data_IF_426251738503
#
_entry.id   IF_426251738503
#
_cell.length_a   1.000
_cell.length_b   1.000
_cell.length_c   1.000
_cell.angle_alpha   90.00
_cell.angle_beta   90.00
_cell.angle_gamma   90.00
#
_symmetry.space_group_name_H-M   'P 1'
#
loop_
_entity.id
_entity.type
_entity.pdbx_description
1 polymer ?
#
# COMPACT_ATOMS: atom_id res chain seq x y z
N UNK A 1 50.65 31.11 4.99
CA UNK A 1 49.97 31.49 6.04
C UNK A 1 48.51 32.37 5.91
N UNK A 2 47.56 31.49 5.63
CA UNK A 2 46.22 31.80 5.41
C UNK A 2 45.35 31.17 5.59
N UNK A 3 44.42 30.84 6.97
CA UNK A 3 44.00 30.04 7.50
C UNK A 3 42.17 30.00 6.87
N UNK A 4 41.68 28.71 6.45
CA UNK A 4 40.46 28.69 6.19
C UNK A 4 39.77 28.23 7.06
N UNK A 5 39.17 29.31 7.53
CA UNK A 5 37.84 29.16 8.07
C UNK A 5 36.37 28.71 8.23
N UNK A 6 36.66 26.63 8.15
CA UNK A 6 35.69 25.51 8.39
C UNK A 6 34.36 26.20 9.11
N UNK A 7 33.26 26.08 8.05
CA UNK A 7 32.01 26.66 8.99
C UNK A 7 32.04 25.18 9.21
N UNK A 8 31.21 24.90 11.27
CA UNK A 8 30.93 23.53 11.81
C UNK A 8 29.69 22.17 10.59
N UNK A 9 30.26 21.62 10.96
CA UNK A 9 29.51 20.24 10.48
C UNK A 9 28.89 19.96 11.50
N UNK A 10 27.78 20.02 11.33
CA UNK A 10 26.92 18.93 12.73
C UNK A 10 25.35 19.03 11.89
N UNK A 11 25.50 18.14 10.92
CA UNK A 11 24.25 17.38 10.25
C UNK A 11 24.34 16.26 9.84
N UNK A 12 24.33 14.92 10.46
CA UNK A 12 24.73 14.18 10.13
C UNK A 12 23.77 13.15 11.19
N UNK A 13 22.82 12.99 10.86
CA UNK A 13 21.57 11.88 11.50
C UNK A 13 21.82 10.92 10.92
N UNK A 14 22.54 9.72 11.81
CA UNK A 14 22.43 8.35 11.17
C UNK A 14 21.24 7.65 11.04
N UNK A 15 21.63 6.58 10.55
CA UNK A 15 20.66 5.36 10.10
C UNK A 15 20.04 4.68 11.02
N UNK A 16 19.07 4.14 10.88
CA UNK A 16 18.80 3.25 11.42
C UNK A 16 19.53 1.64 11.42
N UNK A 17 20.53 1.87 12.13
CA UNK A 17 21.21 0.31 12.46
C UNK A 17 20.71 -0.41 13.05
N UNK A 18 19.64 -1.31 13.27
CA UNK A 18 20.37 -2.72 14.43
C UNK A 18 21.68 -2.46 14.18
N UNK A 19 22.59 -2.24 15.08
CA UNK A 19 24.00 -2.59 15.45
C UNK A 19 24.16 -1.50 16.46
N UNK A 20 24.17 -1.82 17.99
CA UNK A 20 24.74 -1.61 19.12
C UNK A 20 26.17 -0.83 19.24
N UNK A 21 25.12 0.70 19.44
CA UNK A 21 25.85 1.50 20.16
C UNK A 21 24.89 2.45 20.94
N UNK A 22 24.90 2.17 22.48
CA UNK A 22 23.96 2.28 23.58
C UNK A 22 23.22 4.00 23.16
N UNK A 23 22.35 4.15 21.79
CA UNK A 23 20.87 5.18 22.52
C UNK A 23 19.54 4.47 22.63
N UNK A 24 19.49 5.12 23.93
CA UNK A 24 18.16 4.38 24.19
C UNK A 24 16.90 3.70 23.17
N UNK A 25 16.54 2.36 22.73
CA UNK A 25 15.48 2.39 22.23
C UNK A 25 14.38 3.73 22.18
N UNK A 26 13.98 4.09 20.75
CA UNK A 26 12.81 5.10 20.55
C UNK A 26 12.07 4.49 21.87
N UNK A 27 11.45 4.95 22.65
CA UNK A 27 10.07 4.92 23.39
C UNK A 27 9.44 3.91 22.02
N UNK A 28 8.93 2.45 22.76
CA UNK A 28 7.66 1.80 21.45
C UNK A 28 6.21 2.88 21.28
N UNK A 29 6.12 3.75 21.92
CA UNK A 29 5.17 4.57 21.32
C UNK A 29 5.53 6.45 20.55
N UNK A 30 6.86 6.48 20.88
CA UNK A 30 7.26 7.36 19.28
C UNK A 30 7.46 6.90 18.16
N UNK A 31 7.81 5.38 18.13
CA UNK A 31 8.20 4.53 16.97
C UNK A 31 6.65 4.40 16.23
N UNK A 32 5.37 4.45 17.07
CA UNK A 32 4.46 3.74 16.73
C UNK A 32 3.45 5.39 16.34
N UNK A 33 3.85 6.33 16.97
CA UNK A 33 2.90 7.71 16.30
C UNK A 33 3.94 8.10 15.48
N UNK A 34 4.86 8.26 15.01
CA UNK A 34 5.80 8.68 14.29
C UNK A 34 5.45 7.92 12.95
N UNK A 35 5.46 6.44 13.04
CA UNK A 35 4.58 5.65 12.10
C UNK A 35 3.24 5.63 11.56
N UNK A 36 2.46 6.42 12.72
CA UNK A 36 1.26 6.77 12.39
C UNK A 36 1.43 7.80 11.30
N UNK A 37 1.74 8.98 11.73
CA UNK A 37 1.78 10.22 11.20
C UNK A 37 2.60 10.18 9.73
N UNK A 38 3.40 9.01 9.41
CA UNK A 38 3.92 8.67 7.93
C UNK A 38 3.10 8.03 7.14
N UNK A 39 2.31 7.41 8.13
CA UNK A 39 0.94 6.29 7.44
C UNK A 39 0.02 7.57 7.25
N UNK A 40 -0.08 8.72 7.86
CA UNK A 40 -0.88 9.64 7.01
C UNK A 40 -0.97 10.32 5.96
N UNK A 41 0.52 10.71 5.93
CA UNK A 41 0.71 11.61 4.93
C UNK A 41 0.99 10.77 3.70
N UNK A 42 1.37 9.36 3.39
CA UNK A 42 1.55 8.42 2.49
C UNK A 42 -0.21 8.17 1.70
N UNK A 43 -1.03 7.99 3.09
CA UNK A 43 -2.41 8.48 2.51
C UNK A 43 -2.65 9.94 1.40
N UNK A 44 -2.20 11.11 2.21
CA UNK A 44 -2.50 12.17 1.58
C UNK A 44 -2.17 12.24 0.40
N UNK A 45 -0.64 11.98 0.58
CA UNK A 45 -0.45 12.45 -1.12
C UNK A 45 -0.61 10.93 -2.14
N UNK A 46 -0.90 9.97 -1.50
CA UNK A 46 -1.15 8.74 -2.32
C UNK A 46 -2.58 8.57 -3.19
N UNK A 47 -3.86 9.32 -2.60
CA UNK A 47 -4.85 9.06 -2.35
C UNK A 47 -5.60 9.66 -4.04
N UNK A 48 -5.24 11.16 -3.95
CA UNK A 48 -5.49 11.18 -5.90
C UNK A 48 -5.52 10.54 -6.80
N UNK A 49 -4.02 9.43 -7.04
CA UNK A 49 -3.29 9.11 -8.05
C UNK A 49 -4.53 7.45 -7.73
N UNK A 50 -4.91 7.18 -6.34
CA UNK A 50 -5.31 5.87 -6.01
C UNK A 50 -6.91 6.28 -6.76
N UNK A 51 -7.45 7.01 -6.12
CA UNK A 51 -8.84 7.70 -6.77
C UNK A 51 -8.60 7.31 -8.28
N UNK A 52 -7.86 8.00 -8.83
CA UNK A 52 -7.67 8.07 -10.43
C UNK A 52 -7.44 6.47 -11.17
N UNK A 53 -6.87 5.32 -10.24
CA UNK A 53 -6.29 4.34 -10.74
C UNK A 53 -7.72 3.52 -10.55
N UNK A 54 -8.62 3.88 -9.23
CA UNK A 54 -9.97 2.91 -9.40
C UNK A 54 -11.23 3.43 -10.04
N UNK A 55 -11.12 4.74 -10.92
CA UNK A 55 -11.92 5.03 -11.82
C UNK A 55 -11.73 4.38 -13.03
N UNK A 56 -10.21 4.68 -13.50
CA UNK A 56 -10.15 4.29 -14.71
C UNK A 56 -9.90 2.21 -14.92
N UNK A 57 -10.52 1.68 -13.63
CA UNK A 57 -10.66 -0.32 -13.58
C UNK A 57 -11.79 -0.17 -13.50
N UNK A 58 -12.91 1.02 -13.26
CA UNK A 58 -14.09 0.95 -13.00
C UNK A 58 -14.93 0.91 -14.47
N UNK A 59 -14.45 2.59 -15.09
CA UNK A 59 -15.05 3.19 -16.70
C UNK A 59 -15.05 1.61 -17.39
N UNK A 60 -16.39 1.48 -17.97
CA UNK A 60 -16.37 0.90 -18.98
C UNK A 60 -15.89 0.59 -20.49
N UNK A 61 -16.50 0.00 -21.40
CA UNK A 61 -15.73 0.12 -22.71
C UNK A 61 -15.44 1.75 -23.04
N UNK A 62 -14.51 1.98 -23.80
CA UNK A 62 -14.73 3.20 -24.67
C UNK A 62 -13.77 4.72 -23.95
N UNK A 63 -13.82 4.51 -22.56
CA UNK A 63 -13.06 5.36 -21.86
C UNK A 63 -11.19 5.82 -22.04
N UNK A 64 -11.36 7.61 -21.96
CA UNK A 64 -10.27 7.73 -22.23
C UNK A 64 -9.23 7.12 -21.30
N UNK A 65 -8.12 6.29 -21.68
CA UNK A 65 -6.98 5.51 -20.57
C UNK A 65 -5.80 7.03 -20.17
N UNK A 66 -6.03 8.08 -19.77
CA UNK A 66 -5.54 9.12 -19.98
C UNK A 66 -5.41 9.46 -18.51
N UNK A 67 -4.18 8.84 -17.39
CA UNK A 67 -4.61 9.27 -16.02
C UNK A 67 -4.28 11.54 -16.09
N UNK A 68 -3.27 11.90 -16.67
CA UNK A 68 -3.89 13.22 -16.51
C UNK A 68 -5.25 13.87 -17.23
N UNK A 69 -5.62 13.66 -18.37
CA UNK A 69 -7.02 13.63 -18.59
C UNK A 69 -8.14 13.10 -17.49
N UNK A 70 -8.00 12.00 -16.73
CA UNK A 70 -8.83 11.87 -15.95
C UNK A 70 -8.83 12.82 -14.61
N UNK A 71 -7.24 12.99 -14.45
CA UNK A 71 -6.95 13.93 -13.47
C UNK A 71 -7.52 15.51 -13.32
N UNK A 72 -7.31 15.64 -14.77
CA UNK A 72 -7.77 16.95 -14.89
C UNK A 72 -9.21 17.05 -14.96
N UNK A 73 -10.19 16.22 -15.49
CA UNK A 73 -11.59 15.91 -15.39
C UNK A 73 -12.30 16.09 -14.36
N UNK A 74 -11.57 15.42 -13.17
CA UNK A 74 -11.66 15.37 -11.67
C UNK A 74 -11.66 16.50 -11.12
N UNK A 75 -10.67 17.29 -11.50
CA UNK A 75 -10.08 18.43 -10.55
C UNK A 75 -10.83 19.57 -11.22
N UNK A 76 -11.68 19.82 -12.70
CA UNK A 76 -12.64 20.53 -13.18
C UNK A 76 -13.63 20.75 -12.99
N UNK A 77 -14.38 19.36 -12.63
CA UNK A 77 -15.69 18.58 -12.26
C UNK A 77 -15.66 18.94 -10.95
N UNK A 78 -14.82 18.45 -9.89
CA UNK A 78 -15.66 18.39 -8.35
C UNK A 78 -14.20 18.92 -7.53
N UNK A 79 -13.26 19.67 -8.20
CA UNK A 79 -12.62 20.58 -6.86
C UNK A 79 -11.00 19.29 -6.41
N UNK A 80 -10.81 20.01 -5.71
CA UNK A 80 -9.60 19.85 -4.21
C UNK A 80 -10.43 18.61 -3.53
N UNK A 81 -11.57 18.81 -3.42
CA UNK A 81 -12.66 17.89 -2.63
C UNK A 81 -13.17 16.68 -3.18
N UNK A 82 -13.29 16.68 -4.74
CA UNK A 82 -13.39 15.44 -5.40
C UNK A 82 -12.24 14.72 -5.44
N UNK A 83 -10.88 15.01 -5.03
CA UNK A 83 -9.88 14.33 -5.50
C UNK A 83 -9.33 13.49 -4.05
N UNK A 84 -9.92 13.83 -3.09
CA UNK A 84 -9.82 13.36 -1.34
C UNK A 84 -11.16 12.67 -1.19
N UNK A 85 -12.09 12.69 -2.25
CA UNK A 85 -13.58 11.42 -1.61
C UNK A 85 -13.36 10.04 -1.74
N UNK A 86 -13.52 9.36 -0.49
CA UNK A 86 -13.34 8.49 -0.05
C UNK A 86 -12.22 8.18 0.82
N UNK A 87 -11.54 9.07 1.43
CA UNK A 87 -9.91 8.94 1.87
C UNK A 87 -9.94 8.61 3.53
N UNK A 88 -11.69 9.23 3.98
CA UNK A 88 -11.62 8.60 5.23
C UNK A 88 -11.40 7.42 5.36
N UNK A 89 -11.84 6.39 5.11
CA UNK A 89 -11.79 5.05 5.19
C UNK A 89 -10.47 4.50 5.41
N UNK A 90 -9.13 4.95 4.23
CA UNK A 90 -7.85 4.17 4.42
C UNK A 90 -7.23 5.01 5.41
N UNK A 91 -7.48 6.59 6.30
CA UNK A 91 -7.03 7.42 7.07
C UNK A 91 -7.18 6.46 8.78
N UNK A 92 -8.70 6.33 9.14
CA UNK A 92 -8.78 5.47 9.84
C UNK A 92 -8.52 4.03 9.79
N UNK A 93 -8.61 3.53 8.75
CA UNK A 93 -7.78 2.17 8.90
C UNK A 93 -6.62 1.90 8.98
N UNK A 94 -5.67 3.20 8.85
CA UNK A 94 -4.31 2.91 8.15
C UNK A 94 -3.26 2.03 9.39
N UNK A 95 -3.42 2.82 11.10
CA UNK A 95 -2.91 2.28 12.27
C UNK A 95 -3.46 1.02 12.28
N UNK A 96 -4.37 0.58 12.39
CA UNK A 96 -4.98 -0.98 12.26
C UNK A 96 -4.39 -1.85 12.01
N UNK A 97 -4.51 -1.62 10.69
CA UNK A 97 -4.00 -1.78 9.22
C UNK A 97 -2.65 -2.76 9.46
N UNK A 98 -1.65 -1.49 9.09
CA UNK A 98 -0.04 -1.82 9.56
C UNK A 98 0.49 -2.65 11.19
N UNK A 99 -0.62 -2.13 12.33
CA UNK A 99 -0.59 -2.71 13.71
C UNK A 99 -0.76 -4.78 13.01
N UNK A 100 -1.91 -4.59 12.40
CA UNK A 100 -2.22 -5.80 12.50
C UNK A 100 -1.49 -6.75 11.10
N UNK A 101 -0.70 -6.26 10.28
CA UNK A 101 0.50 -6.93 9.23
C UNK A 101 1.71 -6.99 9.97
N UNK A 102 2.22 -6.02 10.91
CA UNK A 102 3.38 -6.58 11.64
C UNK A 102 2.91 -7.52 12.65
N UNK A 103 2.39 -7.71 13.41
CA UNK A 103 1.33 -9.15 14.01
C UNK A 103 1.60 -10.15 13.21
N UNK A 104 1.20 -9.65 12.01
CA UNK A 104 0.88 -11.33 11.26
C UNK A 104 2.28 -11.61 10.66
N UNK A 105 3.13 -10.65 10.57
CA UNK A 105 4.38 -10.84 9.63
C UNK A 105 5.39 -11.67 11.00
N UNK A 106 5.31 -11.01 12.34
CA UNK A 106 6.04 -12.10 13.53
C UNK A 106 5.04 -13.26 13.71
N UNK A 107 3.81 -13.65 13.47
CA UNK A 107 3.29 -15.00 13.55
C UNK A 107 4.41 -15.85 12.02
N UNK A 108 3.82 -15.05 11.14
CA UNK A 108 4.39 -16.07 9.94
C UNK A 108 5.82 -15.94 10.21
N UNK A 109 6.85 -14.94 10.66
CA UNK A 109 7.93 -15.76 11.44
C UNK A 109 8.42 -16.63 11.98
N UNK A 110 7.37 -16.79 13.17
CA UNK A 110 7.00 -17.66 14.18
C UNK A 110 7.08 -19.26 13.65
N UNK A 111 6.24 -18.95 12.47
CA UNK A 111 5.40 -20.50 11.81
C UNK A 111 6.81 -20.73 10.99
N UNK A 112 7.28 -20.29 10.27
CA UNK A 112 8.57 -20.56 9.49
C UNK A 112 9.37 -21.01 10.10
N UNK A 113 9.72 -20.57 11.46
CA UNK A 113 10.64 -21.00 12.27
C UNK A 113 10.71 -22.41 12.87
N UNK A 114 9.43 -22.50 13.19
CA UNK A 114 9.17 -24.25 13.81
C UNK A 114 9.03 -24.98 13.07
N UNK A 115 8.59 -24.55 11.62
CA UNK A 115 8.86 -25.61 10.53
C UNK A 115 10.45 -26.09 10.17
N UNK A 116 11.44 -24.93 10.34
CA UNK A 116 12.63 -25.36 10.07
C UNK A 116 13.45 -26.13 10.71
N UNK A 117 13.92 -26.72 10.33
CA UNK A 117 15.23 -28.05 11.03
C UNK A 117 15.92 -27.09 11.92
N UNK A 118 16.32 -26.29 11.85
CA UNK A 118 17.04 -24.99 12.86
C UNK A 118 16.48 -24.36 13.53
N UNK A 119 15.55 -24.08 13.39
CA UNK A 119 14.66 -23.33 14.00
C UNK A 119 14.88 -23.03 15.69
N UNK A 120 15.57 -24.02 15.99
CA UNK A 120 16.06 -24.06 17.37
C UNK A 120 17.23 -23.50 18.28
N UNK A 121 17.70 -23.08 17.00
CA UNK A 121 19.39 -22.49 16.97
C UNK A 121 19.15 -20.89 17.58
N UNK A 122 20.09 -20.45 18.05
CA UNK A 122 20.01 -19.16 18.77
C UNK A 122 20.45 -18.15 17.09
N UNK A 123 21.20 -18.85 16.08
CA UNK A 123 21.66 -17.78 15.33
C UNK A 123 21.01 -18.01 14.02
N UNK A 124 19.58 -18.55 14.44
CA UNK A 124 18.46 -18.83 12.79
C UNK A 124 18.33 -17.67 12.36
N UNK A 125 18.68 -16.84 11.01
CA UNK A 125 18.72 -16.24 9.71
C UNK A 125 17.69 -16.86 9.18
N UNK A 126 16.56 -15.91 8.48
CA UNK A 126 15.61 -16.00 8.20
C UNK A 126 16.17 -16.08 6.54
N UNK A 127 15.51 -17.04 5.96
CA UNK A 127 15.86 -16.71 3.83
C UNK A 127 14.86 -16.20 3.73
N UNK A 128 15.32 -15.53 2.63
CA UNK A 128 14.48 -14.18 1.59
C UNK A 128 13.08 -15.40 1.26
N UNK A 129 13.33 -16.25 0.71
CA UNK A 129 11.99 -16.83 0.69
C UNK A 129 10.90 -17.34 1.78
N UNK A 130 11.61 -17.66 3.05
CA UNK A 130 10.82 -17.44 4.08
C UNK A 130 10.07 -16.38 4.66
N UNK A 131 11.09 -15.10 4.76
CA UNK A 131 10.82 -13.57 4.69
C UNK A 131 9.56 -13.53 3.50
N UNK A 132 9.70 -14.14 2.66
CA UNK A 132 8.37 -13.61 1.56
C UNK A 132 7.00 -14.22 2.12
N UNK A 133 7.49 -15.71 2.43
CA UNK A 133 6.02 -16.36 3.17
C UNK A 133 5.77 -15.89 4.37
N UNK A 134 6.66 -15.60 5.15
CA UNK A 134 6.25 -14.54 6.55
C UNK A 134 5.16 -13.40 6.09
N UNK A 135 5.35 -12.81 4.90
CA UNK A 135 4.98 -11.81 4.48
C UNK A 135 3.33 -11.97 3.90
N UNK A 136 3.79 -13.50 3.27
CA UNK A 136 2.31 -13.56 2.47
C UNK A 136 1.21 -14.23 3.73
N UNK A 137 1.72 -14.79 4.66
CA UNK A 137 0.88 -14.90 5.66
C UNK A 137 0.69 -13.93 6.46
N UNK A 138 1.13 -12.46 6.81
CA UNK A 138 0.57 -11.33 7.38
C UNK A 138 -0.72 -10.69 6.58
N UNK A 139 -0.83 -11.72 5.77
CA UNK A 139 -1.76 -10.86 4.71
C UNK A 139 -3.34 -11.07 5.20
N UNK A 140 -3.32 -12.46 5.59
CA UNK A 140 -4.14 -13.01 6.05
C UNK A 140 -4.99 -12.33 7.20
N UNK A 141 -4.29 -12.38 8.66
CA UNK A 141 -5.06 -11.42 9.75
C UNK A 141 -4.92 -9.99 9.45
N UNK A 142 -4.64 -9.48 8.28
CA UNK A 142 -4.95 -7.75 7.89
C UNK A 142 -5.95 -7.71 6.66
N UNK A 143 -6.47 -8.72 5.70
CA UNK A 143 -7.62 -8.92 5.09
C UNK A 143 -9.02 -8.97 5.87
N UNK A 144 -9.02 -9.61 6.92
CA UNK A 144 -10.09 -9.45 7.84
C UNK A 144 -10.36 -7.66 8.17
N UNK A 145 -9.35 -7.07 8.31
CA UNK A 145 -9.90 -5.62 8.63
C UNK A 145 -10.15 -5.09 7.47
N UNK A 146 -9.00 -5.55 6.50
CA UNK A 146 -9.15 -4.50 4.92
C UNK A 146 -10.02 -4.92 4.47
N UNK A 147 -10.72 -5.86 4.47
CA UNK A 147 -11.68 -6.53 3.30
C UNK A 147 -13.02 -5.48 3.11
N UNK A 148 -14.06 -5.40 4.33
CA UNK A 148 -14.74 -4.63 4.44
C UNK A 148 -14.62 -3.70 4.14
N UNK A 149 -13.82 -2.67 4.79
CA UNK A 149 -13.28 -1.16 4.53
C UNK A 149 -12.88 -0.70 2.85
N UNK A 150 -12.33 -1.51 2.13
CA UNK A 150 -12.46 -1.80 0.82
C UNK A 150 -13.13 -1.75 -0.04
N UNK A 151 -14.04 -2.83 0.59
CA UNK A 151 -15.28 -3.21 -0.23
C UNK A 151 -16.33 -1.32 -0.30
N UNK A 152 -16.37 -0.88 1.27
CA UNK A 152 -17.00 0.22 1.37
C UNK A 152 -16.45 1.25 0.47
N UNK A 153 -15.26 1.36 0.65
CA UNK A 153 -14.61 2.56 -0.61
C UNK A 153 -14.64 2.42 -1.62
N UNK A 154 -14.81 1.44 -2.18
CA UNK A 154 -14.74 0.81 -3.57
C UNK A 154 -16.38 1.02 -4.19
N UNK A 155 -17.51 0.86 -3.30
CA UNK A 155 -19.19 1.10 -3.95
C UNK A 155 -19.12 2.54 -3.71
N UNK A 156 -18.32 3.27 -2.49
CA UNK A 156 -18.81 4.76 -2.42
C UNK A 156 -17.91 5.67 -3.86
N UNK A 157 -17.03 5.04 -4.26
CA UNK A 157 -16.27 5.99 -5.45
C UNK A 157 -16.81 5.14 -6.86
N UNK A 158 -17.78 4.08 -6.82
CA UNK A 158 -18.27 4.03 -8.08
C UNK A 158 -19.30 4.54 -8.10
N UNK A 159 -20.42 4.67 -6.61
CA UNK A 159 -21.42 5.67 -6.90
C UNK A 159 -21.21 7.29 -6.85
N UNK A 160 -19.87 7.40 -6.62
CA UNK A 160 -19.63 8.62 -7.06
C UNK A 160 -19.31 9.51 -8.50
N UNK A 161 -18.99 8.34 -9.45
CA UNK A 161 -18.96 8.04 -10.74
C UNK A 161 -20.69 8.36 -11.46
N UNK A 162 -21.21 6.84 -10.43
CA UNK A 162 -22.87 7.64 -11.23
C UNK A 162 -23.32 8.68 -10.54
N UNK A 163 -23.41 9.16 -9.72
CA UNK A 163 -23.72 10.50 -9.72
C UNK A 163 -23.43 11.34 -10.63
N UNK A 164 -21.75 11.39 -11.00
CA UNK A 164 -21.40 12.29 -11.74
C UNK A 164 -22.04 12.41 -13.61
N UNK A 165 -22.86 11.25 -13.52
CA UNK A 165 -23.59 10.64 -14.80
C UNK A 165 -24.96 11.01 -14.68
N UNK A 166 -25.18 11.82 -13.63
CA UNK A 166 -26.59 12.08 -13.44
C UNK A 166 -27.43 11.43 -12.73
N UNK A 167 -26.82 10.15 -11.73
CA UNK A 167 -27.24 9.18 -10.82
C UNK A 167 -27.40 9.99 -9.38
N UNK A 168 -28.67 9.29 -9.22
CA UNK A 168 -28.95 9.56 -7.48
C UNK A 168 -27.89 8.35 -6.29
N UNK A 169 -27.97 9.15 -5.47
CA UNK A 169 -26.87 8.56 -4.58
C UNK A 169 -27.38 7.78 -4.08
N UNK A 170 -27.38 6.18 -3.88
CA UNK A 170 -27.56 5.27 -3.12
C UNK A 170 -27.20 4.79 -1.62
N UNK A 171 -26.29 5.59 -1.36
CA UNK A 171 -25.48 5.50 -0.26
C UNK A 171 -25.23 7.08 0.58
N UNK A 172 -25.99 7.10 1.81
CA UNK A 172 -25.63 8.83 2.34
C UNK A 172 -23.93 8.48 2.64
N UNK A 173 -23.52 7.47 2.94
CA UNK A 173 -22.17 7.43 3.58
C UNK A 173 -21.50 6.54 3.76
N UNK A 174 -19.94 6.08 4.27
CA UNK A 174 -19.49 4.69 4.62
C UNK A 174 -20.50 3.69 5.63
N UNK A 175 -21.01 4.42 6.93
CA UNK A 175 -21.83 3.30 7.60
C UNK A 175 -23.26 2.78 6.99
N UNK A 176 -23.55 4.00 6.04
CA UNK A 176 -24.60 3.70 5.63
C UNK A 176 -24.55 2.54 4.30
N UNK A 177 -23.35 2.42 3.71
CA UNK A 177 -23.41 1.92 2.82
C UNK A 177 -23.08 0.15 3.39
N UNK A 178 -21.91 0.31 4.82
CA UNK A 178 -21.93 -0.90 5.37
C UNK A 178 -23.19 -1.70 5.86
N UNK A 179 -24.23 -0.36 6.47
CA UNK A 179 -25.04 -1.20 6.96
C UNK A 179 -26.46 -1.96 6.10
N UNK A 180 -26.42 -1.26 4.39
CA UNK A 180 -26.92 -1.40 3.47
C UNK A 180 -26.48 -3.13 2.83
N UNK A 181 -24.94 -3.06 2.61
CA UNK A 181 -24.70 -4.38 2.27
C UNK A 181 -24.79 -5.50 3.27
N UNK A 182 -24.18 -5.18 4.25
CA UNK A 182 -25.09 -6.50 5.42
C UNK A 182 -26.63 -6.92 5.34
N UNK A 183 -27.42 -5.69 5.16
CA UNK A 183 -28.79 -6.35 4.88
C UNK A 183 -29.21 -6.96 3.97
N UNK A 184 -28.51 -6.83 2.68
CA UNK A 184 -28.57 -7.43 0.94
C UNK A 184 -28.07 -8.76 0.94
N UNK A 185 -26.98 -8.76 1.84
CA UNK A 185 -26.83 -10.22 1.54
C UNK A 185 -25.58 -10.66 2.85
N UNK A 186 -25.48 -9.84 4.00
CA UNK A 186 -24.88 -10.15 5.26
C UNK A 186 -23.28 -10.27 5.36
N UNK A 187 -22.81 -11.32 6.29
CA UNK A 187 -21.50 -10.86 6.43
C UNK A 187 -20.70 -11.11 4.95
N UNK A 188 -21.61 -12.35 4.09
CA UNK A 188 -20.56 -13.06 3.35
C UNK A 188 -21.05 -11.87 1.97
N UNK A 189 -21.81 -10.99 1.91
CA UNK A 189 -21.31 -9.91 0.98
C UNK A 189 -20.21 -8.78 1.49
N UNK A 190 -20.43 -8.86 2.61
CA UNK A 190 -19.59 -7.70 3.41
C UNK A 190 -18.03 -8.12 2.81
N UNK A 191 -17.49 -9.58 2.82
CA UNK A 191 -16.37 -10.46 2.48
C UNK A 191 -16.37 -10.81 1.41
N UNK A 192 -16.94 -10.25 0.08
CA UNK A 192 -17.40 -10.86 -1.47
C UNK A 192 -15.95 -9.99 -1.75
N UNK A 193 -14.86 -10.40 -2.39
CA UNK A 193 -13.39 -9.85 -3.02
C UNK A 193 -12.68 -10.33 -2.47
N UNK A 194 -12.61 -10.68 -0.93
CA UNK A 194 -11.32 -11.21 -0.02
C UNK A 194 -10.56 -12.11 -0.68
N UNK A 195 -10.76 -13.48 -1.36
CA UNK A 195 -9.84 -14.12 -1.85
C UNK A 195 -9.30 -12.69 -2.76
N UNK A 196 -9.54 -12.24 -4.05
CA UNK A 196 -9.03 -11.62 -4.76
C UNK A 196 -7.99 -10.54 -4.52
N UNK A 197 -8.51 -10.27 -2.82
CA UNK A 197 -7.85 -9.28 -1.93
C UNK A 197 -6.09 -10.11 -1.72
N UNK A 198 -6.42 -11.37 -1.64
CA UNK A 198 -5.38 -12.28 -0.65
C UNK A 198 -4.26 -12.48 -2.14
N UNK A 199 -4.98 -12.96 -3.46
CA UNK A 199 -4.46 -13.35 -4.76
C UNK A 199 -3.83 -12.21 -5.20
N UNK A 200 -4.38 -10.55 -4.69
CA UNK A 200 -3.26 -9.28 -5.20
C UNK A 200 -2.03 -9.16 -4.03
N UNK A 201 -2.32 -9.43 -2.76
CA UNK A 201 -1.70 -8.95 -1.43
C UNK A 201 -0.34 -9.83 -1.95
N UNK A 202 -0.74 -11.18 -1.78
CA UNK A 202 0.27 -12.12 -1.36
C UNK A 202 1.45 -12.05 -2.65
N UNK A 203 1.45 -12.05 -4.20
CA UNK A 203 2.17 -12.17 -4.55
C UNK A 203 2.61 -10.72 -5.30
N UNK A 204 2.48 -9.63 -4.54
CA UNK A 204 2.61 -8.49 -4.61
C UNK A 204 3.54 -8.13 -3.56
N UNK A 205 3.07 -8.77 -2.42
CA UNK A 205 4.45 -8.48 -0.88
C UNK A 205 5.63 -8.92 -1.54
N UNK A 206 5.61 -10.27 -2.23
CA UNK A 206 7.21 -11.20 -2.67
C UNK A 206 7.40 -10.32 -3.43
N UNK A 207 6.93 -9.50 -4.69
CA UNK A 207 7.57 -8.41 -5.43
C UNK A 207 7.99 -7.64 -4.94
N UNK A 208 7.98 -6.68 -3.84
CA UNK A 208 8.05 -5.86 -2.94
C UNK A 208 9.02 -6.05 -2.50
N UNK A 209 9.07 -7.56 -1.47
CA UNK A 209 10.36 -7.58 -0.94
C UNK A 209 11.86 -8.36 -1.72
N UNK A 210 11.49 -8.82 -2.39
CA UNK A 210 12.46 -9.45 -3.13
C UNK A 210 13.04 -7.98 -4.22
N UNK A 211 12.36 -7.36 -4.68
CA UNK A 211 12.98 -6.09 -5.30
C UNK A 211 13.54 -5.38 -4.47
N UNK A 212 13.09 -5.02 -3.54
CA UNK A 212 13.77 -4.47 -2.59
C UNK A 212 15.15 -4.70 -1.78
N UNK A 213 14.98 -5.52 -1.45
CA UNK A 213 16.17 -6.63 -1.36
C UNK A 213 17.13 -6.50 -2.14
N UNK A 214 17.11 -6.82 -3.59
CA UNK A 214 18.03 -6.60 -5.04
C UNK A 214 18.52 -5.57 -5.07
N UNK A 215 17.35 -4.64 -5.04
CA UNK A 215 18.03 -2.99 -5.25
C UNK A 215 18.73 -2.51 -3.86
N UNK A 216 18.49 -2.60 -2.99
CA UNK A 216 19.17 -2.32 -1.80
C UNK A 216 20.44 -2.99 -2.16
N UNK A 217 20.78 -4.06 -2.08
CA UNK A 217 21.87 -5.31 -2.37
C UNK A 217 23.04 -4.70 -3.28
N UNK A 218 22.29 -3.81 -4.73
CA UNK A 218 22.94 -3.76 -5.92
C UNK A 218 23.78 -1.90 -5.15
N UNK A 219 22.93 -1.31 -4.64
CA UNK A 219 23.09 0.06 -3.98
C UNK A 219 24.23 -0.12 -3.71
N UNK A 220 24.35 -0.93 -2.06
CA UNK A 220 25.41 -1.21 -1.41
C UNK A 220 26.55 -1.61 -1.85
N UNK A 221 26.58 -2.42 -2.93
CA UNK A 221 27.76 -2.87 -3.96
C UNK A 221 28.25 -1.60 -4.93
N UNK A 222 27.07 -1.33 -5.21
CA UNK A 222 27.65 0.21 -5.81
C UNK A 222 28.64 1.51 -5.26
N UNK A 223 28.72 1.65 -3.93
CA UNK A 223 29.13 2.32 -3.12
C UNK A 223 30.17 1.83 -2.23
N UNK A 224 30.41 0.58 -2.39
CA UNK A 224 31.71 -0.19 -2.01
C UNK A 224 31.26 -0.98 -0.60
N UNK A 225 30.25 -0.46 0.34
CA UNK A 225 30.15 -1.07 1.60
C UNK A 225 29.10 -2.52 1.61
N UNK A 226 29.45 -2.88 2.67
CA UNK A 226 29.18 -4.26 2.99
C UNK A 226 27.33 -4.59 3.31
N UNK A 227 26.92 -5.34 2.22
CA UNK A 227 25.44 -5.93 2.15
C UNK A 227 25.15 -5.67 3.69
N UNK A 228 25.85 -6.53 4.78
CA UNK A 228 25.63 -6.77 6.01
C UNK A 228 25.52 -5.20 7.60
N UNK A 229 26.46 -4.73 6.67
CA UNK A 229 26.61 -3.45 7.65
C UNK A 229 26.29 -2.28 7.22
N UNK A 230 26.27 -2.01 6.42
CA UNK A 230 26.26 -0.81 5.61
C UNK A 230 25.28 -0.04 5.15
N UNK A 231 25.13 1.19 5.93
CA UNK A 231 23.85 1.46 6.06
C UNK A 231 23.39 2.71 4.59
N UNK A 232 22.44 2.25 3.72
CA UNK A 232 22.14 3.47 2.75
C UNK A 232 21.70 4.54 2.97
N UNK A 233 21.55 5.73 2.44
CA UNK A 233 21.46 7.15 2.57
C UNK A 233 19.92 6.63 2.10
N UNK A 234 19.25 7.94 2.95
CA UNK A 234 17.65 7.90 3.36
C UNK A 234 17.29 7.86 1.76
N UNK A 235 17.73 8.58 0.60
CA UNK A 235 17.31 8.74 -0.93
C UNK A 235 17.67 7.55 -1.61
N UNK A 236 18.63 6.47 -1.14
CA UNK A 236 18.35 5.23 -1.60
C UNK A 236 17.59 4.50 -1.32
N UNK A 237 17.24 5.02 0.40
CA UNK A 237 16.61 3.69 0.61
C UNK A 237 14.93 4.09 0.47
N UNK A 238 14.75 5.12 0.23
CA UNK A 238 13.47 5.65 -0.23
C UNK A 238 13.06 5.33 -2.06
N UNK A 239 14.61 5.32 -2.97
CA UNK A 239 14.58 4.77 -4.45
C UNK A 239 14.32 3.57 -4.34
N UNK A 240 14.89 2.58 -3.44
CA UNK A 240 14.84 0.95 -3.30
C UNK A 240 13.38 1.13 -3.10
N UNK A 241 12.91 1.68 -2.01
CA UNK A 241 11.16 1.51 -2.13
C UNK A 241 9.98 1.55 -2.76
N UNK A 242 10.63 2.71 -3.89
CA UNK A 242 10.16 3.39 -5.13
C UNK A 242 10.38 1.99 -6.12
N UNK A 243 11.13 1.24 -6.41
CA UNK A 243 11.66 0.84 -7.35
C UNK A 243 10.66 -0.84 -7.32
N UNK A 244 10.87 -1.13 -5.76
CA UNK A 244 9.95 -2.30 -4.93
C UNK A 244 8.35 -2.00 -5.32
N UNK A 245 7.65 -0.66 -5.14
CA UNK A 245 6.89 0.12 -5.33
C UNK A 245 5.89 -0.54 -6.55
N UNK A 246 6.92 0.10 -7.67
CA UNK A 246 7.16 -0.42 -8.78
C UNK A 246 6.31 -1.94 -9.15
N UNK A 247 7.21 -2.59 -8.92
CA UNK A 247 7.82 -4.30 -9.11
C UNK A 247 5.96 -4.98 -8.27
N UNK A 248 6.04 -4.77 -7.62
CA UNK A 248 4.63 -5.08 -6.34
C UNK A 248 3.42 -4.30 -7.18
N UNK A 249 2.96 -3.44 -7.51
CA UNK A 249 2.44 -2.98 -8.86
C UNK A 249 1.80 -3.43 -10.36
N UNK A 250 3.63 -4.04 -10.48
CA UNK A 250 3.24 -4.61 -11.93
C UNK A 250 2.58 -6.33 -11.77
N UNK A 251 2.74 -6.95 -10.52
CA UNK A 251 2.27 -8.28 -10.49
C UNK A 251 0.62 -7.88 -9.67
N UNK A 252 0.41 -6.87 -9.15
CA UNK A 252 -0.71 -6.70 -8.54
C UNK A 252 -1.84 -6.27 -9.01
N UNK A 253 -1.57 -5.51 -10.30
CA UNK A 253 -2.63 -4.55 -11.16
C UNK A 253 -3.57 -5.65 -12.02
N UNK A 254 -3.42 -6.42 -12.14
CA UNK A 254 -4.21 -7.80 -12.88
C UNK A 254 -4.90 -8.34 -11.51
N UNK A 255 -4.84 -9.12 -10.54
CA UNK A 255 -5.90 -9.17 -9.72
C UNK A 255 -6.72 -8.22 -8.86
N UNK A 256 -6.23 -7.20 -8.98
CA UNK A 256 -6.68 -6.03 -8.67
C UNK A 256 -7.97 -5.31 -9.48
N UNK A 257 -7.81 -5.40 -11.01
CA UNK A 257 -8.49 -5.06 -11.70
C UNK A 257 -9.83 -6.09 -11.33
N UNK A 258 -9.22 -6.98 -11.81
CA UNK A 258 -10.61 -8.39 -11.18
C UNK A 258 -11.26 -8.11 -10.04
N UNK A 259 -10.85 -7.66 -8.80
CA UNK A 259 -11.13 -7.78 -7.55
C UNK A 259 -12.16 -6.20 -7.71
N UNK A 260 -11.62 -4.77 -8.33
CA UNK A 260 -12.47 -3.92 -8.55
C UNK A 260 -13.68 -3.92 -8.94
N UNK A 261 -13.59 -4.52 -10.43
CA UNK A 261 -14.65 -5.23 -10.96
C UNK A 261 -16.02 -6.11 -10.67
N UNK A 262 -14.86 -6.72 -9.88
CA UNK A 262 -15.89 -7.80 -8.84
C UNK A 262 -16.68 -7.32 -7.66
N UNK A 263 -15.99 -6.49 -6.78
CA UNK A 263 -16.47 -5.74 -5.66
C UNK A 263 -17.18 -4.45 -5.67
N UNK A 264 -17.45 -4.22 -7.54
CA UNK A 264 -18.33 -3.08 -7.73
C UNK A 264 -19.62 -3.26 -8.31
N UNK A 265 -19.62 -4.50 -9.30
CA UNK A 265 -20.56 -5.19 -9.40
C UNK A 265 -21.70 -5.30 -8.88
N UNK A 266 -23.22 -5.28 -9.28
CA UNK A 266 -23.91 -5.80 -8.67
C UNK A 266 -24.29 -6.61 -8.31
N UNK A 267 -25.09 -7.29 -7.03
CA UNK A 267 -25.11 -8.36 -6.68
C UNK A 267 -25.86 -9.68 -7.69
N UNK A 268 -25.15 -10.90 -7.55
CA UNK A 268 -25.42 -11.57 -8.68
C UNK A 268 -24.85 -11.43 -10.61
N UNK A 269 -24.01 -10.54 -10.11
CA UNK A 269 -23.63 -10.28 -11.84
C UNK A 269 -22.52 -10.91 -12.39
N UNK A 270 -21.55 -11.26 -11.47
CA UNK A 270 -20.60 -12.21 -11.57
C UNK A 270 -20.54 -13.82 -10.75
N UNK A 271 -20.10 -15.13 -11.15
CA UNK A 271 -20.46 -15.74 -9.78
C UNK A 271 -18.93 -15.82 -9.17
N UNK A 272 -17.67 -15.27 -10.05
CA UNK A 272 -16.42 -15.36 -8.91
C UNK A 272 -15.41 -14.60 -10.18
N UNK A 273 -14.23 -14.53 -9.39
CA UNK A 273 -12.93 -13.92 -10.34
C UNK A 273 -13.20 -14.56 -11.73
N UNK A 274 -13.19 -15.53 -12.05
CA UNK A 274 -13.07 -16.33 -13.10
C UNK A 274 -14.02 -15.90 -14.32
N UNK A 275 -15.15 -15.66 -13.64
CA UNK A 275 -16.00 -14.89 -14.45
C UNK A 275 -16.05 -13.37 -14.78
N UNK A 276 -15.50 -13.06 -13.99
CA UNK A 276 -15.04 -11.49 -14.08
C UNK A 276 -14.20 -11.26 -15.23
N UNK A 277 -12.98 -12.36 -15.15
CA UNK A 277 -11.20 -12.31 -16.09
C UNK A 277 -12.25 -12.49 -17.28
N UNK A 278 -13.38 -13.92 -18.13
CA UNK A 278 -13.66 -13.99 -18.66
C UNK A 278 -14.65 -12.76 -19.56
N UNK A 279 -15.44 -12.15 -19.09
CA UNK A 279 -16.17 -11.21 -18.85
C UNK A 279 -15.23 -9.91 -19.79
N UNK A 280 -14.23 -9.68 -18.78
CA UNK A 280 -13.58 -8.61 -19.23
C UNK A 280 -12.73 -8.79 -20.45
N UNK A 281 -11.75 -9.97 -20.32
CA UNK A 281 -11.25 -10.04 -22.14
C UNK A 281 -12.44 -10.31 -22.91
N UNK A 282 -13.45 -10.71 -23.06
CA UNK A 282 -14.28 -10.66 -24.18
C UNK A 282 -14.84 -9.74 -24.60
N UNK A 283 -15.11 -8.58 -23.51
CA UNK A 283 -15.49 -6.88 -23.99
C UNK A 283 -14.37 -6.00 -24.12
N UNK A 284 -13.34 -6.27 -23.51
CA UNK A 284 -12.67 -5.27 -22.95
C UNK A 284 -11.13 -5.39 -23.78
N UNK A 285 -10.88 -6.92 -23.76
CA UNK A 285 -9.23 -7.36 -24.00
C UNK A 285 -8.53 -7.18 -22.94
N UNK A 286 -7.14 -8.02 -23.51
CA UNK A 286 -6.42 -8.13 -22.30
C UNK A 286 -5.68 -7.35 -22.11
N UNK A 287 -5.81 -6.15 -22.42
CA UNK A 287 -4.88 -5.15 -22.20
C UNK A 287 -5.79 -4.55 -20.70
N UNK A 288 -7.19 -4.31 -20.75
CA UNK A 288 -8.04 -4.20 -19.65
C UNK A 288 -7.36 -4.73 -18.46
N UNK A 289 -6.60 -5.53 -18.00
CA UNK A 289 -6.06 -6.29 -16.68
C UNK A 289 -5.12 -5.70 -16.37
N UNK A 290 -4.68 -4.52 -17.05
CA UNK A 290 -3.70 -3.41 -16.86
C UNK A 290 -4.24 -1.91 -16.36
N UNK A 291 -5.32 -1.83 -16.66
CA UNK A 291 -6.39 -0.46 -16.48
C UNK A 291 -5.69 -0.02 -15.32
N UNK A 292 -5.29 1.31 -14.87
CA UNK A 292 -4.82 2.42 -13.72
C UNK A 292 -2.96 1.48 -13.21
N UNK A 293 -2.83 0.76 -14.30
CA UNK A 293 -1.40 0.32 -13.84
C UNK A 293 -0.18 2.14 -13.82
N UNK A 294 -0.69 3.06 -14.93
CA UNK A 294 0.04 4.40 -14.31
C UNK A 294 -0.24 5.16 -13.89
N UNK A 295 -1.55 4.99 -12.91
CA UNK A 295 -1.68 5.77 -11.86
C UNK A 295 -0.75 5.39 -10.54
N UNK A 296 -0.41 3.69 -10.18
CA UNK A 296 0.00 3.21 -9.68
C UNK A 296 1.57 3.29 -9.35
N UNK A 297 1.81 3.07 -10.67
CA UNK A 297 3.31 3.40 -10.30
C UNK A 297 3.74 4.61 -9.92
N UNK A 298 2.74 5.75 -10.82
CA UNK A 298 3.79 7.37 -10.60
C UNK A 298 3.04 7.40 -9.12
N UNK A 299 2.13 6.91 -8.88
CA UNK A 299 2.03 7.17 -7.29
C UNK A 299 3.22 6.56 -6.32
N UNK A 300 3.89 6.08 -6.69
CA UNK A 300 5.01 4.91 -6.02
C UNK A 300 6.19 5.30 -5.10
N UNK A 301 6.63 6.27 -5.84
CA UNK A 301 7.40 7.74 -5.43
C UNK A 301 7.21 8.67 -4.33
N UNK A 302 6.21 9.61 -5.24
CA UNK A 302 5.71 10.58 -4.02
C UNK A 302 5.21 10.05 -2.72
N UNK A 303 4.29 9.19 -2.67
CA UNK A 303 3.74 8.21 -1.38
C UNK A 303 4.53 7.70 -0.23
N UNK A 304 5.54 6.98 -1.22
CA UNK A 304 6.93 6.84 -0.34
C UNK A 304 7.68 7.83 0.41
N UNK A 305 8.00 8.74 -0.55
CA UNK A 305 8.73 10.12 -0.46
C UNK A 305 7.90 10.93 1.30
N UNK A 306 5.88 11.16 0.44
CA UNK A 306 5.35 12.02 1.91
C UNK A 306 5.52 10.83 3.47
N UNK A 307 5.24 9.33 3.29
CA UNK A 307 5.32 8.21 3.94
C UNK A 307 7.14 8.49 5.16
N UNK A 308 8.06 8.85 4.36
CA UNK A 308 9.46 8.90 4.92
C UNK A 308 9.70 10.43 5.28
N UNK A 309 9.43 11.71 4.81
CA UNK A 309 9.34 12.76 5.57
C UNK A 309 8.45 13.28 6.94
N UNK A 310 6.50 12.46 6.97
CA UNK A 310 6.02 12.50 7.84
C UNK A 310 6.40 11.61 8.77
N UNK A 311 6.98 10.83 8.52
CA UNK A 311 7.56 10.28 9.65
C UNK A 311 8.77 10.48 10.24
N UNK A 312 10.18 11.27 9.77
CA UNK A 312 11.31 12.34 10.34
C UNK A 312 11.01 13.31 11.17
N UNK A 313 9.94 13.71 10.22
CA UNK A 313 9.34 15.12 11.24
C UNK A 313 8.76 14.87 12.28
N UNK A 314 8.07 13.77 12.36
CA UNK A 314 6.96 13.48 13.63
C UNK A 314 8.48 12.81 14.68
N UNK A 315 8.81 12.28 14.48
CA UNK A 315 10.11 11.64 15.18
C UNK A 315 11.27 13.01 15.94
N UNK A 316 11.14 14.37 14.85
CA UNK A 316 11.77 15.18 15.61
C UNK A 316 11.03 15.77 16.43
N UNK A 317 9.98 16.10 15.95
CA UNK A 317 8.58 16.69 16.66
C UNK A 317 8.57 15.66 18.01
N UNK A 318 8.87 14.12 18.47
CA UNK A 318 8.98 13.89 19.39
C UNK A 318 9.82 13.60 20.24
N UNK A 319 10.97 14.05 19.69
CA UNK A 319 12.38 13.98 20.43
C UNK A 319 12.18 14.20 21.85
N UNK A 320 11.36 15.14 22.62
CA UNK A 320 11.06 15.42 23.80
C UNK A 320 10.18 14.24 24.92
N UNK A 321 10.06 12.92 24.21
CA UNK A 321 9.93 11.66 24.78
C UNK A 321 11.19 10.58 24.67
N UNK A 322 12.23 10.71 24.81
CA UNK A 322 13.39 10.08 25.43
C UNK A 322 13.88 10.01 26.45
#
# INVERSE_FOLDING_TARGET
MVEDKKIPNELVGTPATADTTTTKPDSALKSFLSGGVGGICVVLVGHPLDLIKVRMQTMGPGAELSVFGTLRTTFMREGIRGLYRGVSAPITAVSPLFATSFWGYDMGKRFMRNMDSKGHEESFEFTIPQLCVAGGLSAIPTTVLMAPSERIKCLLQVQANAIEKGGTAKYSGMIDCGKQIYKEGGMRSLFRGSAATLLRDGPGSVAWFGTYEVVKREMMKAQGMDPKTGQLSPLAVLSAGGFAGMACWCVAIPPDVLKSRLQTAPEGKYSGMMDVYRTLVKEEGHAALFSGIRPALIRAFPANAACFMGMEVARDLLGFMD
#
